data_IF_865118835234
#
_entry.id   IF_865118835234
#
_cell.length_a   1.000
_cell.length_b   1.000
_cell.length_c   1.000
_cell.angle_alpha   90.00
_cell.angle_beta   90.00
_cell.angle_gamma   90.00
#
_symmetry.space_group_name_H-M   'P 1'
#
loop_
_entity.id
_entity.type
_entity.pdbx_description
1 polymer ?
#
# COMPACT_ATOMS: atom_id res chain seq x y z
N UNK A 1 -2.62 -30.13 -0.25
CA UNK A 1 -3.24 -29.86 0.26
C UNK A 1 -3.74 -28.51 -0.71
N UNK A 2 -5.16 -28.76 -1.19
CA UNK A 2 -5.14 -27.70 -2.58
C UNK A 2 -5.28 -26.23 -1.88
N UNK A 3 -4.80 -25.62 -2.12
CA UNK A 3 -4.92 -23.69 -1.55
C UNK A 3 -6.42 -23.89 -2.30
N UNK A 4 -7.03 -22.97 -1.23
CA UNK A 4 -8.10 -22.55 -1.73
C UNK A 4 -8.31 -21.48 -2.96
N UNK A 5 -8.83 -21.62 -3.76
CA UNK A 5 -8.88 -20.91 -5.43
C UNK A 5 -9.17 -19.10 -5.07
N UNK A 6 -9.98 -19.13 -4.08
CA UNK A 6 -10.41 -17.93 -3.70
C UNK A 6 -10.30 -18.06 -2.16
N UNK A 7 -10.08 -16.90 -1.33
CA UNK A 7 -10.00 -16.60 -0.12
C UNK A 7 -10.78 -15.10 0.14
N UNK A 8 -11.92 -15.07 1.42
CA UNK A 8 -12.34 -14.37 1.37
C UNK A 8 -12.69 -14.14 3.03
N UNK A 9 -12.93 -12.81 3.28
CA UNK A 9 -13.16 -12.19 4.74
C UNK A 9 -14.44 -11.65 4.93
N UNK A 10 -15.26 -11.63 5.74
CA UNK A 10 -16.02 -10.19 6.34
C UNK A 10 -15.78 -9.15 7.15
N UNK A 11 -16.00 -8.33 7.08
CA UNK A 11 -15.25 -7.20 8.17
C UNK A 11 -16.43 -6.11 8.52
N UNK A 12 -16.32 -5.38 9.29
CA UNK A 12 -17.66 -4.51 9.42
C UNK A 12 -15.94 -2.66 9.42
N UNK A 13 -17.06 -1.60 8.93
CA UNK A 13 -16.47 -0.44 8.94
C UNK A 13 -16.77 -0.14 10.85
N UNK A 14 -16.13 -0.01 11.83
CA UNK A 14 -15.72 0.21 12.88
C UNK A 14 -15.52 2.10 12.93
N UNK A 15 -14.89 2.26 12.39
CA UNK A 15 -14.47 3.37 12.10
C UNK A 15 -13.94 4.39 10.88
N UNK A 16 -14.16 5.59 10.79
CA UNK A 16 -13.29 6.42 9.69
C UNK A 16 -12.28 7.27 10.55
N UNK A 17 -11.05 7.45 10.09
CA UNK A 17 -9.96 8.47 10.65
C UNK A 17 -9.53 9.32 9.09
N UNK A 18 -9.93 10.83 9.63
CA UNK A 18 -9.10 11.87 8.60
C UNK A 18 -7.84 12.00 8.79
N UNK A 19 -6.96 12.13 8.05
CA UNK A 19 -5.37 12.37 8.36
C UNK A 19 -4.95 13.50 7.43
N UNK A 20 -4.09 14.28 8.11
CA UNK A 20 -3.23 15.23 7.16
C UNK A 20 -1.71 14.96 7.34
N UNK A 21 -1.03 14.46 5.90
CA UNK A 21 0.71 14.34 6.23
C UNK A 21 1.44 15.94 5.98
N UNK A 22 1.74 15.75 6.66
CA UNK A 22 2.83 17.03 6.86
C UNK A 22 3.94 17.15 5.41
N UNK A 23 4.23 18.70 5.32
CA UNK A 23 5.05 18.61 3.80
C UNK A 23 6.20 17.81 4.78
N UNK A 24 7.08 17.09 3.65
CA UNK A 24 8.42 16.39 4.13
C UNK A 24 8.23 14.98 4.62
N UNK A 25 7.37 15.16 5.60
CA UNK A 25 7.15 13.28 5.96
C UNK A 25 6.98 12.51 4.93
N UNK A 26 7.86 11.45 5.33
CA UNK A 26 6.95 9.86 4.57
C UNK A 26 6.06 9.68 4.65
N UNK A 27 5.07 9.40 3.26
CA UNK A 27 3.81 8.16 3.17
C UNK A 27 3.78 7.19 4.29
N UNK A 28 4.50 6.10 4.05
CA UNK A 28 4.42 5.20 4.50
C UNK A 28 4.53 5.24 5.97
N UNK A 29 5.28 6.33 6.67
CA UNK A 29 6.02 6.66 8.29
C UNK A 29 4.74 7.05 8.78
N UNK A 30 4.33 8.16 7.62
CA UNK A 30 2.69 8.78 8.17
C UNK A 30 1.33 7.64 8.71
N UNK A 31 1.51 6.82 7.79
CA UNK A 31 -0.11 6.36 8.14
C UNK A 31 0.00 5.00 9.13
N UNK A 32 1.42 5.05 9.18
CA UNK A 32 2.07 3.99 10.82
C UNK A 32 1.70 4.71 11.57
N UNK A 33 1.86 6.08 11.83
CA UNK A 33 1.89 6.71 12.63
C UNK A 33 0.23 7.25 13.70
N UNK A 34 -0.35 6.61 11.93
CA UNK A 34 -1.67 7.55 11.99
C UNK A 34 -2.59 6.19 12.71
N UNK A 35 -2.30 5.14 12.09
CA UNK A 35 -2.58 3.77 12.58
C UNK A 35 -2.71 3.42 14.14
N UNK A 36 -1.03 3.42 14.28
CA UNK A 36 -1.06 3.50 16.06
C UNK A 36 -1.20 4.64 17.22
N UNK A 37 -1.78 6.22 16.61
CA UNK A 37 -2.61 6.79 17.07
C UNK A 37 -3.76 6.41 17.39
N UNK A 38 -4.51 5.96 16.30
CA UNK A 38 -6.07 5.26 16.60
C UNK A 38 -6.24 4.25 16.80
N UNK A 39 -5.23 3.19 16.90
CA UNK A 39 -5.60 1.95 17.78
C UNK A 39 -5.96 1.01 16.10
N UNK A 40 -5.62 1.51 14.70
CA UNK A 40 -6.11 0.50 13.65
C UNK A 40 -4.95 -0.77 13.36
N UNK A 41 -5.49 -1.70 13.64
CA UNK A 41 -4.53 -3.19 13.15
C UNK A 41 -5.31 -3.91 12.17
N UNK A 42 -6.21 -2.88 11.38
CA UNK A 42 -6.53 -3.54 10.13
C UNK A 42 -7.43 -2.52 9.58
N UNK A 43 -7.65 -2.04 8.11
CA UNK A 43 -8.56 -1.28 7.22
C UNK A 43 -8.00 -1.34 6.07
N UNK A 44 -8.89 0.20 5.44
CA UNK A 44 -8.52 0.05 3.85
C UNK A 44 -8.31 2.20 4.04
N UNK A 45 -7.54 2.00 3.06
CA UNK A 45 -7.57 3.52 2.44
C UNK A 45 -8.61 3.49 1.49
N UNK A 46 -9.58 4.44 1.88
CA UNK A 46 -10.79 4.81 1.07
C UNK A 46 -10.47 5.70 0.21
N UNK A 47 -9.31 6.51 0.78
CA UNK A 47 -9.02 7.56 -0.30
C UNK A 47 -7.94 8.61 0.75
N UNK A 48 -6.80 9.11 -0.55
CA UNK A 48 -5.53 9.69 -0.58
C UNK A 48 -5.38 10.45 -1.30
N UNK A 49 -5.10 11.90 -0.95
CA UNK A 49 -4.46 12.71 -2.65
C UNK A 49 -3.79 13.59 -1.93
N UNK A 50 -2.93 14.21 -2.58
CA UNK A 50 -1.71 15.50 -2.50
C UNK A 50 -0.72 15.77 -3.19
N UNK A 51 0.21 16.24 -2.86
CA UNK A 51 1.56 16.56 -3.27
C UNK A 51 2.49 15.39 -2.93
N UNK A 52 3.60 15.29 -3.88
CA UNK A 52 4.74 14.69 -3.08
C UNK A 52 5.97 14.95 -3.80
N UNK A 53 7.38 15.41 -3.02
CA UNK A 53 8.38 15.58 -3.62
C UNK A 53 9.45 14.44 -4.67
N UNK A 54 8.88 13.67 -3.95
CA UNK A 54 9.21 12.29 -4.99
C UNK A 54 8.67 11.07 -4.16
N UNK A 55 8.90 9.84 -5.57
CA UNK A 55 8.20 8.47 -4.97
C UNK A 55 8.80 7.63 -5.52
N UNK A 56 8.90 6.20 -4.47
CA UNK A 56 9.55 5.22 -5.71
C UNK A 56 8.62 4.64 -5.52
N UNK A 57 8.30 3.98 -7.07
CA UNK A 57 7.18 3.00 -7.76
C UNK A 57 7.97 1.95 -7.64
N UNK A 58 7.23 0.68 -7.51
CA UNK A 58 7.55 -0.16 -7.57
C UNK A 58 6.21 -1.12 -8.76
N UNK A 59 6.94 -1.83 -10.19
CA UNK A 59 6.33 -2.38 -10.63
C UNK A 59 6.43 -3.85 -10.27
N UNK A 60 5.48 -4.53 -10.71
CA UNK A 60 5.60 -6.64 -11.13
C UNK A 60 5.17 -6.61 -12.20
N UNK A 61 6.41 -7.40 -12.80
CA UNK A 61 6.32 -8.12 -14.32
C UNK A 61 6.63 -9.84 -14.11
N UNK A 62 6.35 -10.50 -14.72
CA UNK A 62 6.59 -11.91 -14.94
C UNK A 62 8.03 -11.84 -14.76
N UNK A 63 8.44 -13.28 -14.11
CA UNK A 63 9.83 -13.52 -14.52
C UNK A 63 9.91 -14.08 -16.08
N UNK A 64 11.64 -13.32 -16.17
CA UNK A 64 11.70 -13.45 -17.69
C UNK A 64 11.88 -15.10 -18.18
N UNK A 65 12.63 -15.98 -17.06
CA UNK A 65 12.57 -17.65 -17.46
C UNK A 65 11.34 -18.38 -17.30
N UNK A 66 10.50 -17.79 -16.42
CA UNK A 66 9.48 -18.61 -15.84
C UNK A 66 7.95 -17.65 -15.80
N UNK A 67 6.71 -17.34 -16.95
CA UNK A 67 6.21 -16.55 -16.69
C UNK A 67 5.23 -16.87 -15.47
N UNK A 68 5.29 -18.23 -15.08
CA UNK A 68 4.21 -18.08 -14.03
C UNK A 68 4.35 -17.78 -12.87
N UNK A 69 5.88 -16.72 -12.80
CA UNK A 69 6.18 -16.70 -11.35
C UNK A 69 6.10 -14.99 -11.34
N UNK A 70 5.63 -13.88 -10.36
CA UNK A 70 5.72 -12.83 -10.40
C UNK A 70 7.12 -11.99 -10.25
N UNK A 71 7.76 -11.05 -10.71
CA UNK A 71 9.04 -10.63 -10.00
C UNK A 71 8.78 -8.70 -9.43
N UNK A 72 9.54 -8.09 -9.20
CA UNK A 72 9.27 -6.71 -8.86
C UNK A 72 10.79 -6.25 -9.37
N UNK A 73 10.37 -5.34 -9.90
CA UNK A 73 11.51 -4.34 -11.41
C UNK A 73 12.59 -3.40 -10.13
N UNK A 74 13.62 -3.12 -9.96
CA UNK A 74 13.70 -2.01 -9.79
C UNK A 74 13.02 -1.15 -9.26
N UNK A 75 12.45 -0.33 -8.22
CA UNK A 75 12.07 1.43 -7.98
C UNK A 75 12.09 1.66 -9.14
N UNK A 76 11.26 2.32 -9.58
CA UNK A 76 11.49 3.37 -10.63
C UNK A 76 11.36 4.78 -9.56
N UNK A 77 12.59 5.28 -9.60
CA UNK A 77 12.35 6.47 -8.57
C UNK A 77 12.14 8.12 -9.27
N UNK A 78 11.06 8.67 -9.05
CA UNK A 78 10.35 10.27 -9.57
C UNK A 78 11.00 10.73 -8.57
N UNK A 79 11.85 11.75 -8.87
CA UNK A 79 11.56 13.05 -8.38
C UNK A 79 11.62 14.55 -9.25
N UNK A 80 10.32 15.54 -8.14
CA UNK A 80 9.79 16.39 -8.70
C UNK A 80 8.22 17.13 -8.19
N UNK A 81 7.65 18.05 -8.67
CA UNK A 81 6.35 18.40 -7.81
C UNK A 81 4.94 17.11 -8.64
N UNK A 82 4.96 15.79 -7.87
CA UNK A 82 4.58 14.84 -8.22
C UNK A 82 2.70 14.98 -7.56
N UNK A 83 2.24 14.72 -8.47
CA UNK A 83 0.36 15.00 -7.65
C UNK A 83 -0.10 13.54 -7.81
N UNK A 84 0.14 13.35 -6.27
CA UNK A 84 -0.87 11.80 -6.04
C UNK A 84 -2.43 11.74 -6.07
N UNK A 85 -2.84 11.66 -7.02
CA UNK A 85 -4.65 11.90 -7.62
C UNK A 85 -5.28 10.99 -6.76
N UNK A 86 -4.79 9.75 -6.44
CA UNK A 86 -5.78 8.41 -5.82
C UNK A 86 -4.57 7.59 -5.34
N UNK A 87 -4.98 7.25 -3.96
CA UNK A 87 -4.03 5.82 -3.49
C UNK A 87 -5.65 5.24 -2.71
N UNK A 88 -5.44 3.60 -2.93
CA UNK A 88 -6.55 2.75 -2.41
C UNK A 88 -5.19 1.61 -2.10
N UNK A 89 -5.72 1.03 -0.93
CA UNK A 89 -4.70 -0.01 -0.13
C UNK A 89 -5.36 -0.60 0.74
N UNK A 90 -5.03 -1.40 1.60
CA UNK A 90 -5.42 -2.63 2.50
C UNK A 90 -4.18 -2.27 3.62
N UNK A 91 -4.81 -2.17 4.89
CA UNK A 91 -3.83 -1.96 6.17
C UNK A 91 -4.28 -3.66 6.53
N UNK A 92 -3.24 -4.32 7.05
CA UNK A 92 -3.24 -5.33 7.79
C UNK A 92 -1.88 -5.56 8.73
N UNK A 93 -2.12 -6.82 9.19
CA UNK A 93 -0.95 -7.46 10.00
C UNK A 93 0.16 -8.40 9.17
N UNK A 94 1.31 -8.29 9.40
CA UNK A 94 1.76 -9.34 8.70
C UNK A 94 2.03 -10.43 9.44
N UNK A 95 3.00 -11.70 9.43
CA UNK A 95 2.87 -13.18 10.03
C UNK A 95 3.85 -12.56 11.20
N UNK A 96 4.61 -11.41 11.45
CA UNK A 96 5.34 -11.00 13.04
C UNK A 96 4.61 -10.42 13.45
N UNK A 97 3.26 -10.04 13.17
CA UNK A 97 2.08 -8.59 13.82
C UNK A 97 2.67 -7.21 13.39
N UNK A 98 3.27 -7.22 12.45
CA UNK A 98 3.83 -5.44 12.15
C UNK A 98 2.72 -4.98 10.87
N UNK A 99 2.68 -4.13 11.60
CA UNK A 99 1.50 -2.96 10.19
C UNK A 99 2.10 -3.43 8.87
N UNK A 100 1.48 -3.99 8.23
CA UNK A 100 1.80 -4.00 6.84
C UNK A 100 0.50 -3.28 5.64
N UNK A 101 0.97 -2.15 4.62
CA UNK A 101 0.20 -1.53 4.16
C UNK A 101 0.78 -2.00 2.78
N UNK A 102 -0.54 -2.55 1.86
CA UNK A 102 -0.29 -3.43 0.74
C UNK A 102 -1.17 -2.23 -0.34
N UNK A 103 -0.17 -2.33 -1.53
CA UNK A 103 -1.34 -1.46 -2.86
C UNK A 103 -1.88 -2.45 -3.35
N UNK A 104 -2.66 -2.80 -4.18
CA UNK A 104 -3.20 -3.23 -5.07
C UNK A 104 -1.73 -3.18 -6.51
N UNK A 105 -1.09 -4.88 -6.19
CA UNK A 105 0.20 -4.49 -7.17
C UNK A 105 -0.22 -3.64 -8.80
N UNK A 106 0.99 -2.73 -8.73
CA UNK A 106 0.44 -1.92 -10.13
C UNK A 106 1.22 -3.33 -11.44
N UNK A 107 0.01 -3.08 -12.32
CA UNK A 107 1.52 -4.38 -13.41
C UNK A 107 1.50 -2.97 -14.16
N UNK A 108 2.73 -2.99 -14.77
CA UNK A 108 3.06 -2.26 -15.86
C UNK A 108 3.50 -2.88 -16.69
N UNK A 109 2.50 -2.25 -18.11
CA UNK A 109 2.76 -3.19 -19.13
C UNK A 109 3.48 -2.46 -20.27
#
# INVERSE_FOLDING_TARGET
MRADIVSSGEARISKTVLARISPGEDVFSALREVCRKHGIRSGHIATMIGSLRSADVICVTAHPEDPSRAVYLDPLHMEGYLELVGVQGIIGEDDRGDLSILNSRPKCN
#
